data_IF_431717830969
#
_entry.id   IF_431717830969
#
_cell.length_a   1.000
_cell.length_b   1.000
_cell.length_c   1.000
_cell.angle_alpha   90.00
_cell.angle_beta   90.00
_cell.angle_gamma   90.00
#
_symmetry.space_group_name_H-M   'P 1'
#
loop_
_entity.id
_entity.type
_entity.pdbx_description
1 polymer ?
#
# COMPACT_ATOMS: atom_id res chain seq x y z
N UNK A 1 -27.63 0.14 -4.06
CA UNK A 1 -26.89 -1.48 -4.34
C UNK A 1 -25.39 -0.60 -3.92
N UNK A 2 -24.99 -1.58 -2.87
CA UNK A 2 -22.99 -1.19 -2.45
C UNK A 2 -22.13 -1.34 -2.99
N UNK A 3 -21.59 -0.59 -3.96
CA UNK A 3 -21.03 -0.77 -5.28
C UNK A 3 -19.52 -1.43 -4.51
N UNK A 4 -19.06 -3.07 -5.01
CA UNK A 4 -18.70 -3.69 -4.30
C UNK A 4 -17.00 -3.00 -3.77
N UNK A 5 -16.68 -3.09 -3.09
CA UNK A 5 -15.20 -2.68 -2.44
C UNK A 5 -14.05 -2.80 -3.51
N UNK A 6 -13.51 -2.14 -4.27
CA UNK A 6 -12.28 -2.55 -5.15
C UNK A 6 -10.97 -3.17 -4.22
N UNK A 7 -10.88 -4.13 -4.33
CA UNK A 7 -9.11 -4.34 -3.74
C UNK A 7 -8.60 -3.09 -3.79
N UNK A 8 -7.74 -2.96 -2.68
CA UNK A 8 -6.78 -1.99 -2.22
C UNK A 8 -5.25 -2.85 -2.59
N UNK A 9 -4.34 -2.05 -3.16
CA UNK A 9 -2.82 -2.75 -3.24
C UNK A 9 -1.85 -2.39 -2.43
N UNK A 10 -1.42 -2.97 -1.44
CA UNK A 10 -0.68 -3.05 -0.56
C UNK A 10 0.96 -3.59 -0.87
N UNK A 11 1.99 -2.96 -0.63
CA UNK A 11 3.08 -3.61 -1.08
C UNK A 11 3.35 -3.71 1.14
N UNK A 12 3.37 -3.21 1.88
CA UNK A 12 3.21 -3.19 3.40
C UNK A 12 3.23 -5.01 3.96
N UNK A 13 3.75 -5.47 4.13
CA UNK A 13 3.29 -7.28 4.44
C UNK A 13 4.34 -7.44 5.99
N UNK A 14 3.93 -6.53 7.17
CA UNK A 14 4.45 -6.73 8.29
C UNK A 14 4.96 -8.23 9.09
N UNK A 15 5.94 -7.99 9.26
CA UNK A 15 6.43 -9.19 10.05
C UNK A 15 5.99 -9.01 11.49
N UNK A 16 5.88 -7.93 11.73
CA UNK A 16 5.69 -7.52 13.23
C UNK A 16 4.05 -6.66 13.30
N UNK A 17 2.97 -7.51 13.78
CA UNK A 17 1.45 -7.11 13.13
C UNK A 17 0.79 -6.57 14.64
N UNK A 18 1.91 -6.64 15.64
CA UNK A 18 1.07 -6.00 16.99
C UNK A 18 2.25 -4.87 17.84
N UNK A 19 1.78 -3.58 18.33
CA UNK A 19 2.09 -3.22 19.10
C UNK A 19 1.16 -2.79 20.09
N UNK A 20 2.53 -2.22 21.30
CA UNK A 20 1.43 -1.95 22.31
C UNK A 20 2.63 -0.76 23.56
N UNK A 21 2.09 -0.30 24.58
CA UNK A 21 2.68 0.84 25.69
C UNK A 21 3.33 -0.57 26.32
N UNK A 22 4.73 -0.32 26.79
CA UNK A 22 5.52 -0.83 27.90
C UNK A 22 4.88 -0.90 29.28
N UNK A 23 4.87 -1.87 29.77
CA UNK A 23 4.33 -1.83 31.15
C UNK A 23 2.99 -2.24 31.33
N UNK A 24 2.18 -2.22 30.61
CA UNK A 24 0.78 -2.63 30.77
C UNK A 24 0.71 -3.96 30.44
N UNK A 25 -0.22 -4.93 31.34
CA UNK A 25 -0.19 -6.08 30.74
C UNK A 25 -1.66 -6.13 29.81
N UNK A 26 -1.29 -7.37 28.75
CA UNK A 26 -2.22 -6.88 27.47
C UNK A 26 -4.39 -6.85 27.94
N UNK A 27 -4.54 -7.69 28.91
CA UNK A 27 -5.61 -8.04 29.52
C UNK A 27 -6.05 -6.42 29.49
N UNK A 28 -4.93 -5.70 30.35
CA UNK A 28 -5.49 -4.01 30.35
C UNK A 28 -5.62 -3.24 29.69
N UNK A 29 -5.27 -3.37 28.87
CA UNK A 29 -4.89 -2.52 26.97
C UNK A 29 -6.50 -2.63 26.35
N UNK A 30 -7.06 -1.28 26.01
CA UNK A 30 -7.76 -1.40 25.25
C UNK A 30 -6.86 -1.69 23.78
N UNK A 31 -7.28 -2.00 23.00
CA UNK A 31 -7.46 -2.10 21.39
C UNK A 31 -8.01 -1.61 20.27
N UNK A 32 -6.96 -0.85 19.61
CA UNK A 32 -7.41 -0.24 17.94
C UNK A 32 -6.91 -1.37 16.91
N UNK A 33 -7.93 -1.28 15.78
CA UNK A 33 -7.44 -1.92 14.90
C UNK A 33 -7.24 -1.16 13.40
N UNK A 34 -5.88 -1.09 13.16
CA UNK A 34 -4.99 -0.16 12.03
C UNK A 34 -5.35 -1.47 10.72
N UNK A 35 -5.95 -1.29 9.84
CA UNK A 35 -6.48 -2.47 8.86
C UNK A 35 -4.62 -2.08 7.78
N UNK A 36 -4.94 -3.34 6.85
CA UNK A 36 -3.16 -3.32 6.78
C UNK A 36 -2.85 -2.50 5.19
N UNK A 37 -4.05 -2.11 4.74
CA UNK A 37 -4.24 -0.81 3.62
C UNK A 37 -4.60 0.14 4.19
N UNK A 38 -4.07 0.66 5.67
CA UNK A 38 -4.61 1.94 6.67
C UNK A 38 -2.44 2.16 6.81
N UNK A 39 -2.13 0.89 7.18
CA UNK A 39 -0.67 0.85 7.54
C UNK A 39 0.22 1.05 6.30
N UNK A 40 -0.15 0.74 4.87
CA UNK A 40 0.10 0.97 3.85
C UNK A 40 -0.10 2.41 3.35
N UNK A 41 -1.10 3.14 3.51
CA UNK A 41 -1.33 4.09 3.20
C UNK A 41 -0.08 5.35 4.12
N UNK A 42 0.04 4.88 5.74
CA UNK A 42 1.15 5.87 6.59
C UNK A 42 2.16 4.97 5.95
N UNK A 43 2.91 4.12 5.25
CA UNK A 43 3.99 3.77 5.08
C UNK A 43 4.36 4.59 3.97
N UNK A 44 3.02 4.98 3.00
CA UNK A 44 3.32 5.98 1.80
C UNK A 44 3.58 7.49 1.89
N UNK A 45 2.04 7.19 2.59
CA UNK A 45 2.02 9.29 2.38
C UNK A 45 3.18 9.48 4.17
N UNK A 46 3.43 8.96 5.25
CA UNK A 46 4.26 9.69 6.19
C UNK A 46 5.57 9.13 6.37
N UNK A 47 5.57 8.08 6.31
CA UNK A 47 7.16 7.48 5.97
C UNK A 47 7.68 7.60 4.99
N UNK A 48 7.28 7.27 3.93
CA UNK A 48 8.10 7.58 2.18
C UNK A 48 7.73 9.18 1.84
N UNK A 49 7.06 9.66 2.49
CA UNK A 49 6.49 11.06 1.75
C UNK A 49 6.21 11.31 0.28
N UNK A 50 5.74 10.59 -0.07
CA UNK A 50 4.87 10.72 -1.05
C UNK A 50 3.70 11.47 -1.41
N UNK A 51 3.10 12.45 -2.51
CA UNK A 51 1.87 12.92 -2.96
C UNK A 51 0.88 12.40 -2.60
N UNK A 52 -0.60 12.30 -2.01
CA UNK A 52 -1.64 11.64 -1.83
C UNK A 52 -2.03 11.09 -3.53
N UNK A 53 -1.60 11.69 -4.40
CA UNK A 53 -1.99 11.51 -5.95
C UNK A 53 -0.61 10.10 -6.24
N UNK A 54 0.06 10.08 -5.98
CA UNK A 54 1.16 8.98 -6.03
C UNK A 54 0.58 7.97 -5.33
N UNK A 55 0.77 8.19 -4.28
CA UNK A 55 0.18 7.00 -3.19
C UNK A 55 -1.20 6.61 -3.82
N UNK A 56 -2.05 7.53 -3.93
CA UNK A 56 -3.36 6.72 -4.47
C UNK A 56 -3.32 5.94 -5.22
N UNK A 57 -2.02 6.07 -6.73
CA UNK A 57 -2.11 5.44 -7.60
C UNK A 57 -1.41 4.14 -7.19
N UNK A 58 -0.53 4.27 -6.74
CA UNK A 58 0.43 2.74 -6.12
C UNK A 58 -0.89 1.67 -5.37
N UNK A 59 -1.87 2.66 -4.28
CA UNK A 59 -2.71 1.62 -3.92
C UNK A 59 -3.99 1.42 -4.83
N UNK A 60 -4.17 1.51 -6.38
CA UNK A 60 -5.18 1.49 -6.78
C UNK A 60 -6.44 2.07 -6.91
N UNK A 61 -6.56 3.84 -5.64
CA UNK A 61 -7.13 3.86 -5.50
C UNK A 61 -7.15 5.51 -5.80
N UNK A 62 -8.62 6.65 -5.65
CA UNK A 62 -8.22 7.59 -6.52
C UNK A 62 -7.66 8.86 -5.20
N UNK A 63 -6.99 9.93 -5.25
CA UNK A 63 -6.52 10.86 -4.48
C UNK A 63 -7.24 10.82 -3.75
N UNK A 64 -8.68 11.44 -3.70
CA UNK A 64 -9.67 11.45 -2.77
C UNK A 64 -9.80 10.26 -1.71
N UNK A 65 -10.11 8.90 -1.97
CA UNK A 65 -10.24 7.88 -1.15
C UNK A 65 -8.77 7.65 -0.82
N UNK A 66 -7.30 7.73 -1.25
CA UNK A 66 -6.86 8.16 -0.32
C UNK A 66 -6.42 8.80 1.07
N UNK A 67 -6.70 10.10 0.87
CA UNK A 67 -6.50 10.80 1.50
C UNK A 67 -7.80 10.42 2.87
N UNK A 68 -8.48 10.08 2.44
CA UNK A 68 -9.75 9.28 3.56
C UNK A 68 -9.02 8.28 4.40
N UNK A 69 -8.42 7.52 3.96
CA UNK A 69 -7.72 6.20 4.33
C UNK A 69 -6.54 6.50 5.08
N UNK A 70 -5.78 7.57 4.70
CA UNK A 70 -4.52 7.76 5.46
C UNK A 70 -5.18 8.77 6.70
N UNK A 71 -6.19 9.42 6.75
CA UNK A 71 -6.89 10.65 7.65
C UNK A 71 -7.65 9.15 8.57
N UNK A 72 -8.29 8.48 8.11
CA UNK A 72 -8.57 7.46 9.02
C UNK A 72 -7.15 6.81 9.95
N UNK A 73 -6.16 6.36 9.18
CA UNK A 73 -5.19 5.95 9.65
C UNK A 73 -4.59 6.43 10.41
N UNK A 74 -4.20 7.61 10.46
CA UNK A 74 -3.41 8.92 10.98
C UNK A 74 -4.66 8.90 12.47
N UNK A 75 -5.96 8.85 12.10
CA UNK A 75 -6.73 9.31 13.41
C UNK A 75 -6.99 8.10 14.48
N UNK A 76 -6.68 6.40 13.97
CA UNK A 76 -6.37 4.98 14.98
C UNK A 76 -5.14 5.02 15.56
N UNK A 77 -3.38 5.58 14.89
CA UNK A 77 -2.69 5.90 15.20
C UNK A 77 -2.52 6.89 16.69
N UNK A 78 -3.33 7.80 16.64
CA UNK A 78 -3.20 9.07 17.02
C UNK A 78 -4.35 8.85 18.31
N UNK A 79 -5.48 8.06 18.28
CA UNK A 79 -6.05 7.43 19.72
C UNK A 79 -5.40 6.10 20.04
N UNK A 80 -4.83 5.63 19.96
CA UNK A 80 -3.38 4.67 20.26
C UNK A 80 -2.49 5.10 21.05
N UNK A 81 -1.96 6.07 20.39
CA UNK A 81 -0.91 6.86 21.06
C UNK A 81 -1.28 7.77 22.20
N UNK A 82 -2.27 8.78 22.37
CA UNK A 82 -2.62 9.60 23.06
C UNK A 82 -3.56 8.70 24.42
N UNK A 83 -4.21 7.26 24.15
CA UNK A 83 -4.80 6.92 24.79
C UNK A 83 -4.20 5.96 25.11
N UNK A 84 -3.07 5.38 25.34
CA UNK A 84 -2.27 4.27 25.61
C UNK A 84 -2.92 3.05 25.27
N UNK A 85 -3.54 2.91 24.16
CA UNK A 85 -3.96 1.82 23.39
C UNK A 85 -2.97 0.49 22.79
N UNK A 86 -3.11 -0.43 22.46
CA UNK A 86 -2.55 -1.53 21.85
C UNK A 86 -2.80 -1.33 20.37
N UNK A 87 -1.89 -1.10 19.08
CA UNK A 87 -2.20 -0.86 17.92
C UNK A 87 -2.14 -2.79 17.49
N UNK A 88 -3.31 -3.64 17.00
CA UNK A 88 -3.48 -4.76 16.19
C UNK A 88 -3.26 -4.34 14.38
N UNK A 89 -2.43 -4.84 13.73
CA UNK A 89 -2.36 -4.43 12.29
C UNK A 89 -3.36 -5.74 11.95
N UNK A 90 -4.31 -6.17 10.86
CA UNK A 90 -5.00 -7.09 10.57
C UNK A 90 -5.87 -6.34 9.86
N UNK A 91 -6.71 -7.33 9.11
CA UNK A 91 -7.96 -6.93 8.04
C UNK A 91 -7.81 -6.23 7.51
N UNK A 92 -9.09 -5.69 7.15
CA UNK A 92 -9.25 -5.05 5.45
C UNK A 92 -9.53 -5.62 4.25
N UNK A 93 -10.19 -4.77 3.28
CA UNK A 93 -9.84 -5.13 1.87
C UNK A 93 -8.51 -5.06 1.00
N UNK A 94 -8.06 -5.80 0.55
CA UNK A 94 -6.21 -5.42 0.24
C UNK A 94 -6.09 -6.60 -0.70
N UNK A 95 -5.13 -6.56 -1.16
CA UNK A 95 -4.17 -7.51 -2.00
C UNK A 95 -2.96 -6.94 -1.91
N UNK A 96 -2.12 -8.46 -1.44
CA UNK A 96 -0.89 -8.16 -1.50
C UNK A 96 0.21 -8.23 -2.72
N UNK A 97 0.35 -7.32 -3.52
CA UNK A 97 1.28 -7.01 -4.64
C UNK A 97 2.66 -7.13 -4.00
N UNK A 98 3.18 -7.95 -3.65
CA UNK A 98 4.53 -8.78 -3.59
C UNK A 98 4.89 -8.99 -5.86
N UNK A 99 6.65 -8.34 -5.35
CA UNK A 99 6.96 -8.74 -7.01
C UNK A 99 6.44 -6.90 -8.22
N UNK A 100 7.65 -6.86 -8.51
CA UNK A 100 7.54 -6.08 -9.81
C UNK A 100 7.10 -6.47 -10.51
N UNK A 101 6.14 -5.76 -11.79
CA UNK A 101 5.71 -6.08 -13.09
C UNK A 101 6.89 -5.54 -13.94
N UNK A 102 7.45 -6.62 -14.39
CA UNK A 102 8.64 -6.98 -15.50
C UNK A 102 8.00 -6.64 -16.88
N UNK A 103 8.90 -5.50 -17.31
CA UNK A 103 8.37 -5.13 -19.15
C UNK A 103 9.84 -5.51 -20.01
N UNK A 104 9.44 -6.55 -20.93
CA UNK A 104 10.16 -6.39 -22.27
C UNK A 104 10.49 -5.58 -23.54
N UNK A 105 10.88 -4.87 -24.05
CA UNK A 105 10.58 -3.91 -24.98
C UNK A 105 11.15 -4.86 -25.91
N UNK A 106 10.21 -4.84 -27.07
CA UNK A 106 10.32 -5.66 -28.21
C UNK A 106 11.37 -4.85 -29.41
N UNK A 107 11.70 -3.75 -29.09
CA UNK A 107 12.88 -3.16 -30.00
C UNK A 107 14.31 -3.12 -29.34
N UNK A 108 14.36 -2.90 -28.27
CA UNK A 108 15.99 -2.51 -27.81
C UNK A 108 16.45 -3.76 -26.50
N UNK A 109 15.22 -4.75 -26.17
CA UNK A 109 15.33 -5.84 -25.54
C UNK A 109 15.40 -5.11 -23.92
N UNK A 110 15.65 -3.93 -23.51
CA UNK A 110 15.46 -3.14 -22.42
C UNK A 110 14.39 -3.88 -21.69
N UNK A 111 15.06 -4.79 -20.40
CA UNK A 111 14.11 -5.44 -19.13
C UNK A 111 13.89 -4.35 -18.09
N UNK A 112 12.90 -3.86 -17.44
CA UNK A 112 12.63 -3.52 -16.25
C UNK A 112 11.67 -3.10 -15.23
N UNK A 113 11.06 -3.29 -14.22
CA UNK A 113 10.21 -3.29 -12.98
C UNK A 113 9.45 -2.23 -13.06
N UNK A 114 8.30 -2.25 -12.87
CA UNK A 114 7.12 -1.27 -12.65
C UNK A 114 6.20 -1.88 -11.62
N UNK A 115 6.18 -1.09 -10.56
CA UNK A 115 5.26 -1.18 -9.59
C UNK A 115 3.67 -1.91 -10.58
N UNK A 116 3.37 -2.71 -9.67
CA UNK A 116 1.84 -3.01 -9.99
C UNK A 116 0.74 -1.88 -9.67
N UNK A 117 -0.06 -1.42 -10.29
CA UNK A 117 -1.20 -0.15 -9.57
C UNK A 117 -0.70 0.91 -10.97
N UNK A 118 0.21 1.00 -11.07
CA UNK A 118 0.81 2.18 -12.08
C UNK A 118 0.26 2.06 -13.00
N UNK A 119 -0.55 1.35 -13.60
CA UNK A 119 -0.85 1.02 -15.25
C UNK A 119 -0.25 0.75 -16.08
N UNK A 120 -0.21 0.99 -17.47
CA UNK A 120 0.85 0.70 -18.01
C UNK A 120 1.91 1.60 -18.18
N UNK A 121 2.82 1.26 -18.74
CA UNK A 121 3.70 2.11 -19.22
C UNK A 121 3.41 3.37 -20.40
N UNK A 122 4.33 4.09 -20.67
CA UNK A 122 3.59 4.84 -21.86
C UNK A 122 4.94 4.74 -22.95
N UNK A 123 6.00 4.15 -22.79
CA UNK A 123 7.37 4.01 -23.21
C UNK A 123 8.20 3.24 -22.91
N UNK A 124 8.90 2.87 -23.90
CA UNK A 124 10.31 1.91 -22.89
C UNK A 124 11.27 3.25 -22.48
N UNK A 125 11.88 2.92 -21.08
CA UNK A 125 12.60 4.05 -20.61
C UNK A 125 13.93 4.23 -21.46
N UNK A 126 14.35 2.97 -22.35
CA UNK A 126 15.41 3.14 -22.86
C UNK A 126 15.78 3.63 -24.82
N UNK A 127 14.36 3.06 -25.37
CA UNK A 127 14.70 3.09 -26.43
C UNK A 127 13.47 4.18 -26.91
N UNK A 128 12.79 4.73 -26.07
CA UNK A 128 11.28 5.75 -26.14
C UNK A 128 10.55 4.89 -26.96
N UNK A 129 10.05 3.67 -27.15
CA UNK A 129 9.06 3.05 -27.96
C UNK A 129 7.93 2.52 -27.25
N UNK A 130 6.89 2.14 -27.74
CA UNK A 130 5.80 1.99 -27.09
C UNK A 130 5.35 0.52 -27.26
N UNK A 131 6.38 -0.64 -27.68
CA UNK A 131 6.44 -1.87 -28.38
C UNK A 131 7.34 -2.51 -27.37
N UNK A 132 6.72 -2.60 -26.45
CA UNK A 132 6.82 -3.72 -25.36
C UNK A 132 5.96 -4.93 -24.40
N UNK A 133 5.99 -5.64 -23.67
CA UNK A 133 4.81 -7.11 -23.22
C UNK A 133 5.89 -7.07 -21.75
N UNK A 134 4.33 -6.88 -21.02
CA UNK A 134 4.96 -7.94 -19.95
C UNK A 134 5.64 -9.11 -19.97
N UNK A 135 6.30 -9.65 -18.72
CA UNK A 135 7.32 -11.02 -18.88
C UNK A 135 5.95 -11.92 -18.14
N UNK A 136 5.98 -12.74 -18.19
CA UNK A 136 5.36 -13.08 -16.63
C UNK A 136 6.44 -14.45 -16.27
N UNK A 137 7.28 -13.83 -14.70
CA UNK A 137 7.95 -14.72 -14.09
C UNK A 137 7.29 -15.08 -12.77
N UNK A 138 7.13 -16.29 -12.84
CA UNK A 138 6.63 -17.43 -12.04
C UNK A 138 5.47 -17.41 -11.34
N UNK A 139 4.49 -18.28 -10.84
CA UNK A 139 3.80 -18.80 -9.86
C UNK A 139 2.68 -17.62 -9.52
#
# INVERSE_FOLDING_TARGET
MVRPKKNRYVKFDPDVSYFKPRGIPMQNLEEVCLTIDEGEAIRLADLLGMSHEEAGRRMGVSRATFGRIVQKARKTVADALINGKAINIEGGNYKIIMGARIFNCRKCNNRWEEPKGTGRPGKCPQCNHDDFHRTVEGG
#
